data_IF_209120234896
#
_entry.id   IF_209120234896
#
_cell.length_a   1.000
_cell.length_b   1.000
_cell.length_c   1.000
_cell.angle_alpha   90.00
_cell.angle_beta   90.00
_cell.angle_gamma   90.00
#
_symmetry.space_group_name_H-M   'P 1'
#
loop_
_entity.id
_entity.type
_entity.pdbx_description
1 polymer ?
#
# COMPACT_ATOMS: atom_id res chain seq x y z
N UNK A 1 -0.86 14.19 -21.49
CA UNK A 1 -1.98 13.96 -22.39
C UNK A 1 -2.02 12.08 -21.67
N UNK A 2 -0.67 11.17 -22.15
CA UNK A 2 -0.75 9.88 -21.82
C UNK A 2 -1.13 9.24 -20.30
N UNK A 3 -0.63 10.33 -19.43
CA UNK A 3 -0.27 9.95 -18.24
C UNK A 3 -2.34 10.60 -17.49
N UNK A 4 -2.31 11.45 -18.00
CA UNK A 4 -3.80 12.17 -17.37
C UNK A 4 -4.66 10.69 -18.24
N UNK A 5 -5.33 11.01 -19.60
CA UNK A 5 -5.90 9.05 -19.61
C UNK A 5 -5.35 8.02 -19.24
N UNK A 6 -4.59 7.68 -18.33
CA UNK A 6 -4.52 6.39 -18.18
C UNK A 6 -4.84 6.61 -16.51
N UNK A 7 -4.75 7.70 -15.87
CA UNK A 7 -4.75 7.74 -14.93
C UNK A 7 -6.76 8.14 -14.54
N UNK A 8 -7.26 8.91 -15.74
CA UNK A 8 -8.68 8.86 -15.88
C UNK A 8 -9.45 7.02 -16.65
N UNK A 9 -8.80 6.76 -16.70
CA UNK A 9 -8.82 4.66 -16.99
C UNK A 9 -8.91 4.39 -16.08
N UNK A 10 -8.08 4.29 -14.74
CA UNK A 10 -7.99 4.47 -13.87
C UNK A 10 -6.89 3.09 -13.37
N UNK A 11 -5.73 3.23 -14.50
CA UNK A 11 -4.67 2.25 -14.63
C UNK A 11 -3.98 2.35 -13.52
N UNK A 12 -3.14 1.14 -13.39
CA UNK A 12 -2.24 1.20 -12.14
C UNK A 12 -0.93 1.59 -12.94
N UNK A 13 -0.14 0.95 -13.81
CA UNK A 13 0.67 0.73 -14.59
C UNK A 13 0.40 1.69 -15.81
N UNK A 14 1.21 2.27 -16.45
CA UNK A 14 1.94 3.14 -18.17
C UNK A 14 3.22 1.88 -18.93
N UNK A 15 2.73 0.92 -19.35
CA UNK A 15 3.85 0.46 -19.74
C UNK A 15 4.94 0.81 -21.16
N UNK A 16 5.58 1.38 -21.37
CA UNK A 16 6.81 1.71 -22.35
C UNK A 16 7.75 0.30 -23.16
N UNK A 17 6.95 -0.45 -23.83
CA UNK A 17 8.02 -1.25 -24.28
C UNK A 17 8.71 -1.26 -25.55
N UNK A 18 9.72 -1.22 -25.68
CA UNK A 18 10.99 -0.93 -27.50
C UNK A 18 10.71 -2.41 -27.59
N UNK A 19 10.70 -2.73 -29.49
CA UNK A 19 10.51 -3.53 -30.23
C UNK A 19 10.88 -2.81 -31.55
N UNK A 20 11.37 -3.56 -32.54
CA UNK A 20 11.97 -3.58 -33.47
C UNK A 20 11.01 -2.65 -34.55
N UNK A 21 10.12 -2.74 -34.77
CA UNK A 21 8.90 -2.30 -35.50
C UNK A 21 8.38 -1.04 -34.81
N UNK A 22 8.54 -0.25 -33.49
CA UNK A 22 8.09 0.85 -32.53
C UNK A 22 8.17 0.42 -31.19
N UNK A 23 7.72 1.18 -30.17
CA UNK A 23 7.56 0.86 -28.73
C UNK A 23 5.89 1.00 -28.78
N UNK A 24 5.66 0.04 -28.03
CA UNK A 24 4.42 -0.53 -27.45
C UNK A 24 3.58 -0.04 -26.40
N UNK A 25 2.83 0.92 -26.61
CA UNK A 25 1.98 1.61 -24.79
C UNK A 25 0.75 0.49 -24.48
N UNK A 26 1.24 0.09 -23.44
CA UNK A 26 0.35 -0.56 -22.71
C UNK A 26 -0.09 0.12 -21.01
N UNK A 27 -1.75 0.02 -21.04
CA UNK A 27 -2.35 0.16 -19.58
C UNK A 27 -2.16 -1.16 -18.87
N UNK A 28 -1.94 -1.10 -17.51
CA UNK A 28 -2.42 -1.95 -16.87
C UNK A 28 -3.71 -1.51 -15.98
N UNK A 29 -4.97 -2.06 -16.46
CA UNK A 29 -6.50 -1.98 -15.87
C UNK A 29 -7.02 -3.38 -15.32
N UNK A 30 -6.85 -3.25 -13.97
CA UNK A 30 -7.80 -4.08 -13.06
C UNK A 30 -6.52 -5.68 -12.83
N UNK A 31 -5.52 -5.27 -13.30
CA UNK A 31 -4.44 -6.13 -13.30
C UNK A 31 -3.86 -6.62 -14.91
N UNK A 32 -5.07 -6.50 -15.79
CA UNK A 32 -4.36 -6.98 -16.95
C UNK A 32 -4.08 -5.81 -17.74
N UNK A 33 -2.83 -6.31 -18.45
CA UNK A 33 -2.43 -5.20 -19.98
C UNK A 33 -2.82 -5.07 -21.26
N UNK A 34 -3.86 -4.15 -21.02
CA UNK A 34 -4.29 -3.33 -23.06
C UNK A 34 -3.45 -2.75 -23.97
N UNK A 35 -3.48 -2.80 -24.77
CA UNK A 35 -3.04 -2.07 -25.71
C UNK A 35 -3.61 -0.74 -26.22
N UNK A 36 -2.70 0.09 -25.63
CA UNK A 36 -3.73 1.27 -25.98
C UNK A 36 -3.07 2.18 -27.11
N UNK A 37 -1.43 1.98 -27.76
CA UNK A 37 -1.01 2.33 -28.99
C UNK A 37 0.62 1.72 -29.37
N UNK A 38 0.60 2.08 -30.26
CA UNK A 38 2.19 1.90 -31.19
C UNK A 38 2.56 2.97 -31.24
N UNK A 39 3.98 3.78 -30.80
CA UNK A 39 4.30 4.86 -31.34
C UNK A 39 5.92 4.71 -32.11
N UNK A 40 6.32 5.62 -32.59
CA UNK A 40 7.66 6.22 -33.26
C UNK A 40 8.61 5.88 -32.45
N UNK A 41 9.89 5.11 -32.63
CA UNK A 41 11.24 5.71 -31.61
C UNK A 41 11.50 7.08 -31.39
N UNK A 42 11.06 7.75 -32.43
CA UNK A 42 11.77 9.25 -32.40
C UNK A 42 10.60 9.89 -31.19
N UNK A 43 9.22 9.59 -31.17
CA UNK A 43 8.20 10.25 -30.35
C UNK A 43 8.49 9.30 -28.81
N UNK A 44 8.82 8.09 -28.62
CA UNK A 44 9.32 7.94 -27.97
C UNK A 44 10.18 8.43 -26.83
N UNK A 45 11.77 8.67 -27.32
CA UNK A 45 12.65 9.56 -27.15
C UNK A 45 12.71 10.68 -26.98
N UNK A 46 11.24 11.75 -27.78
CA UNK A 46 10.90 13.17 -27.14
C UNK A 46 10.09 12.73 -25.91
N UNK A 47 9.59 11.79 -25.53
CA UNK A 47 8.41 11.37 -24.25
C UNK A 47 9.53 11.18 -23.30
N UNK A 48 10.25 10.48 -23.42
CA UNK A 48 11.23 9.83 -22.49
C UNK A 48 12.67 11.02 -21.86
N UNK A 49 12.88 11.84 -22.78
CA UNK A 49 13.84 12.68 -22.41
C UNK A 49 12.91 13.50 -21.25
N UNK A 50 11.61 13.86 -21.88
CA UNK A 50 10.81 15.00 -20.61
C UNK A 50 10.47 13.70 -19.23
N UNK A 51 10.54 12.91 -19.79
CA UNK A 51 10.12 12.01 -18.28
C UNK A 51 11.37 12.20 -17.57
N UNK A 52 12.38 12.29 -17.84
CA UNK A 52 13.82 11.83 -17.64
C UNK A 52 13.98 12.91 -16.21
N UNK A 53 14.17 14.10 -17.24
CA UNK A 53 14.53 15.11 -16.60
C UNK A 53 13.18 15.77 -15.23
N UNK A 54 12.42 14.87 -15.20
CA UNK A 54 11.01 15.43 -14.31
C UNK A 54 11.57 14.39 -13.01
N UNK A 55 12.03 13.27 -13.42
CA UNK A 55 12.15 11.91 -12.76
C UNK A 55 13.34 12.41 -11.86
N UNK A 56 14.38 12.82 -12.71
CA UNK A 56 15.78 13.25 -12.29
C UNK A 56 16.94 11.58 -12.62
N UNK A 57 16.26 11.02 -13.39
CA UNK A 57 16.94 10.06 -14.41
C UNK A 57 17.46 9.96 -15.38
N UNK A 58 18.27 9.34 -15.88
CA UNK A 58 19.14 9.27 -16.78
C UNK A 58 18.93 8.56 -18.26
N UNK A 59 18.75 8.96 -19.01
CA UNK A 59 18.39 7.94 -20.71
C UNK A 59 18.97 7.45 -21.05
N UNK A 60 20.74 8.07 -20.47
CA UNK A 60 22.39 7.08 -21.35
C UNK A 60 22.63 5.86 -20.02
N UNK A 61 21.71 5.88 -19.16
CA UNK A 61 22.64 5.15 -17.74
C UNK A 61 22.38 3.52 -18.17
N UNK A 62 23.36 3.20 -18.56
CA UNK A 62 23.85 1.59 -18.80
C UNK A 62 23.23 0.87 -17.90
N UNK A 63 22.46 1.18 -16.43
CA UNK A 63 22.26 0.45 -15.72
C UNK A 63 20.75 0.44 -15.80
N UNK A 64 19.77 -0.28 -15.05
CA UNK A 64 18.07 0.09 -14.49
C UNK A 64 17.98 1.57 -13.29
N UNK A 65 17.10 2.64 -13.94
CA UNK A 65 17.11 3.50 -13.53
C UNK A 65 15.71 3.33 -12.72
N UNK A 66 15.28 4.31 -11.36
CA UNK A 66 14.26 4.24 -10.73
C UNK A 66 14.25 5.73 -10.68
N UNK A 67 13.39 6.34 -10.94
CA UNK A 67 12.86 7.80 -10.95
C UNK A 67 11.68 8.14 -10.08
N UNK A 68 10.98 9.60 -9.60
CA UNK A 68 9.89 9.41 -8.96
C UNK A 68 9.71 10.67 -9.54
N UNK A 69 8.15 11.28 -9.85
CA UNK A 69 7.65 12.40 -10.75
C UNK A 69 6.27 12.70 -9.53
N UNK A 70 6.10 13.79 -9.60
CA UNK A 70 5.00 14.50 -9.40
C UNK A 70 4.19 15.29 -10.31
N UNK A 71 2.64 15.46 -11.11
CA UNK A 71 2.32 15.91 -12.07
C UNK A 71 0.66 16.29 -11.42
N UNK A 72 0.35 17.48 -11.48
CA UNK A 72 -0.89 17.76 -11.62
C UNK A 72 -1.66 17.04 -12.67
N UNK A 73 -3.02 16.64 -11.89
CA UNK A 73 -4.05 16.38 -12.74
C UNK A 73 -5.60 16.70 -12.46
N UNK A 74 -6.47 17.10 -13.18
CA UNK A 74 -7.72 16.71 -13.27
C UNK A 74 -8.63 15.76 -12.79
N UNK A 75 -8.89 15.73 -11.82
CA UNK A 75 -10.19 14.89 -11.51
C UNK A 75 -11.69 15.18 -12.49
N UNK A 76 -12.68 14.19 -12.01
CA UNK A 76 -13.59 14.03 -13.76
C UNK A 76 -14.54 15.23 -12.81
N UNK A 77 -14.33 16.00 -11.49
CA UNK A 77 -15.14 17.30 -10.92
C UNK A 77 -14.41 18.64 -11.51
N UNK A 78 -13.62 18.35 -11.71
CA UNK A 78 -12.65 19.49 -12.19
C UNK A 78 -11.61 20.04 -11.20
N UNK A 79 -11.08 19.43 -9.94
CA UNK A 79 -10.63 19.96 -8.94
C UNK A 79 -9.16 19.03 -9.67
N UNK A 80 -8.41 19.88 -9.13
CA UNK A 80 -6.92 19.65 -9.60
C UNK A 80 -6.54 18.80 -8.33
N UNK A 81 -5.61 17.48 -8.71
CA UNK A 81 -4.71 16.85 -7.63
C UNK A 81 -3.42 16.70 -8.30
N UNK A 82 -2.76 16.24 -6.85
CA UNK A 82 -0.98 15.56 -7.46
C UNK A 82 -1.09 14.43 -7.58
N UNK A 83 -0.70 13.97 -8.85
CA UNK A 83 -0.76 12.23 -9.10
C UNK A 83 0.99 12.07 -8.96
N UNK A 84 1.02 11.31 -7.97
CA UNK A 84 3.07 10.63 -7.55
C UNK A 84 2.68 9.68 -8.23
N UNK A 85 4.10 9.33 -9.12
CA UNK A 85 4.42 8.34 -10.02
C UNK A 85 5.90 7.87 -9.43
N UNK A 86 5.91 6.73 -9.50
CA UNK A 86 7.28 5.90 -9.93
C UNK A 86 7.64 5.83 -11.40
N UNK A 87 8.72 5.40 -11.65
CA UNK A 87 9.63 5.39 -12.90
C UNK A 87 10.12 4.16 -12.68
N UNK A 88 10.13 3.38 -13.44
CA UNK A 88 11.26 2.55 -13.47
C UNK A 88 11.51 2.29 -14.78
N UNK A 89 13.20 2.41 -15.47
CA UNK A 89 13.69 2.42 -17.30
C UNK A 89 14.71 0.70 -16.92
N UNK A 90 14.65 -0.01 -18.24
CA UNK A 90 15.68 -0.78 -18.27
C UNK A 90 16.14 -0.54 -19.59
N UNK A 91 17.49 -0.88 -19.78
CA UNK A 91 17.77 -0.92 -21.29
C UNK A 91 17.50 -2.39 -21.99
N UNK A 92 17.24 -2.60 -23.41
CA UNK A 92 17.11 -3.37 -23.73
C UNK A 92 17.49 -3.24 -25.34
N UNK A 93 17.12 -4.36 -26.12
CA UNK A 93 17.91 -4.66 -27.64
C UNK A 93 17.48 -3.40 -28.17
N UNK A 94 16.02 -2.87 -28.25
CA UNK A 94 15.61 -2.34 -29.10
C UNK A 94 15.06 -0.99 -28.39
N UNK A 95 15.65 -0.12 -27.25
CA UNK A 95 16.42 1.06 -26.65
C UNK A 95 16.02 0.61 -25.22
N UNK A 96 15.18 1.66 -24.53
CA UNK A 96 14.86 1.37 -22.71
C UNK A 96 13.72 1.38 -22.56
N UNK A 97 12.89 0.09 -22.26
CA UNK A 97 11.46 -0.36 -21.80
C UNK A 97 11.50 1.13 -20.45
N UNK A 98 10.30 1.22 -20.03
CA UNK A 98 10.14 1.84 -19.14
C UNK A 98 8.34 1.58 -18.64
N UNK A 99 8.58 1.42 -17.14
CA UNK A 99 6.86 1.41 -16.57
C UNK A 99 6.83 2.39 -15.40
N UNK A 100 5.56 3.05 -15.70
CA UNK A 100 5.41 4.56 -14.87
C UNK A 100 4.20 3.49 -14.24
N UNK A 101 4.65 3.40 -12.67
CA UNK A 101 3.20 3.04 -11.86
C UNK A 101 2.79 4.81 -11.08
N UNK A 102 1.40 4.71 -11.48
CA UNK A 102 0.67 5.59 -10.82
C UNK A 102 0.10 5.58 -9.22
N UNK A 103 0.56 6.19 -8.97
CA UNK A 103 -0.21 6.08 -7.17
C UNK A 103 -1.54 6.96 -7.01
N UNK A 104 -2.40 6.38 -7.79
CA UNK A 104 -3.78 6.92 -7.52
C UNK A 104 -4.65 6.47 -6.37
N UNK A 105 -4.58 7.59 -5.20
CA UNK A 105 -4.78 6.67 -3.71
C UNK A 105 -6.50 7.72 -3.89
N UNK A 106 -7.50 6.97 -3.87
CA UNK A 106 -8.77 7.41 -3.59
C UNK A 106 -8.76 8.22 -1.98
N UNK A 107 -8.98 9.83 -1.91
CA UNK A 107 -9.03 10.29 -0.81
C UNK A 107 -10.48 9.23 -0.06
N UNK A 108 -11.25 8.68 -0.44
CA UNK A 108 -12.12 8.29 0.37
C UNK A 108 -12.00 7.00 1.05
N UNK A 109 -10.78 6.30 0.46
CA UNK A 109 -9.82 5.45 0.90
C UNK A 109 -8.62 5.56 2.52
N UNK A 110 -8.73 7.22 2.56
CA UNK A 110 -8.03 7.67 4.07
C UNK A 110 -8.94 7.66 5.07
N UNK A 111 -9.86 7.20 4.74
CA UNK A 111 -11.13 7.59 6.30
C UNK A 111 -11.03 5.77 6.59
N UNK A 112 -10.57 5.57 7.57
CA UNK A 112 -10.79 4.28 8.36
C UNK A 112 -12.15 3.74 8.39
N UNK A 113 -13.20 3.88 8.20
CA UNK A 113 -14.72 3.69 8.04
C UNK A 113 -14.97 3.43 6.70
N UNK A 114 -14.00 3.59 5.60
CA UNK A 114 -14.43 2.96 4.12
C UNK A 114 -13.57 2.23 3.80
N UNK A 115 -13.02 1.62 4.90
CA UNK A 115 -12.05 0.31 4.79
C UNK A 115 -12.80 -1.04 4.68
N UNK A 116 -13.70 -0.88 5.14
CA UNK A 116 -14.92 -2.46 5.46
C UNK A 116 -14.19 -2.89 6.71
N UNK A 117 -13.77 -2.50 7.41
CA UNK A 117 -13.62 -2.89 8.88
C UNK A 117 -14.88 -3.18 9.48
N UNK A 118 -15.21 -4.31 10.25
CA UNK A 118 -16.33 -4.71 11.06
C UNK A 118 -16.29 -3.87 12.38
N UNK A 119 -17.19 -3.90 13.24
CA UNK A 119 -16.64 -2.57 14.48
C UNK A 119 -16.08 -3.36 15.32
N UNK A 120 -15.99 -4.94 15.47
CA UNK A 120 -15.32 -5.96 16.20
C UNK A 120 -13.58 -5.59 15.60
N UNK A 121 -13.56 -5.08 14.67
CA UNK A 121 -12.15 -5.18 14.03
C UNK A 121 -11.81 -3.92 14.03
N UNK A 122 -12.83 -3.17 13.85
CA UNK A 122 -12.34 -1.11 13.97
C UNK A 122 -11.75 -0.81 15.76
N UNK A 123 -12.88 -2.01 16.99
CA UNK A 123 -12.48 -1.26 18.16
C UNK A 123 -10.78 -1.33 18.65
N UNK A 124 -10.24 -2.55 18.57
CA UNK A 124 -8.91 -2.81 18.76
C UNK A 124 -7.81 -1.48 18.06
N UNK A 125 -8.37 -1.06 16.81
CA UNK A 125 -7.50 0.03 16.34
C UNK A 125 -8.01 1.20 17.09
N UNK A 126 -8.94 1.68 16.95
CA UNK A 126 -9.43 2.52 17.97
C UNK A 126 -8.71 3.04 19.12
N UNK A 127 -8.72 1.73 20.16
CA UNK A 127 -8.18 1.75 21.18
C UNK A 127 -7.02 1.52 21.05
N UNK A 128 -6.03 1.39 20.34
CA UNK A 128 -4.47 1.41 20.29
C UNK A 128 -4.25 2.98 19.90
N UNK A 129 -4.53 3.46 18.54
CA UNK A 129 -4.20 4.87 18.11
C UNK A 129 -4.75 5.81 19.20
N UNK A 130 -5.95 5.74 20.22
CA UNK A 130 -5.84 6.72 21.29
C UNK A 130 -4.73 6.84 22.67
N UNK A 131 -3.97 6.00 22.38
CA UNK A 131 -2.57 5.49 23.65
C UNK A 131 -1.74 6.50 23.10
N UNK A 132 -0.49 7.39 23.70
CA UNK A 132 0.42 8.36 23.43
C UNK A 132 1.56 7.22 22.83
N UNK A 133 1.81 6.11 22.92
CA UNK A 133 2.89 5.27 22.43
C UNK A 133 2.46 4.01 22.88
N UNK A 134 3.44 2.91 21.85
CA UNK A 134 3.19 1.58 21.69
C UNK A 134 3.33 1.56 19.87
N UNK A 135 3.22 -0.20 19.56
CA UNK A 135 4.17 0.02 18.47
C UNK A 135 2.31 -0.53 17.65
N UNK A 136 1.95 -0.58 16.43
CA UNK A 136 1.26 -1.13 15.59
C UNK A 136 1.88 -1.82 14.09
N UNK A 137 1.78 -2.93 13.93
CA UNK A 137 2.49 -3.54 13.13
C UNK A 137 1.36 -4.25 11.77
N UNK A 138 1.48 -3.75 10.89
CA UNK A 138 0.23 -4.14 9.98
C UNK A 138 1.52 -5.53 8.82
N UNK A 139 0.58 -6.46 8.80
CA UNK A 139 1.42 -7.46 8.10
C UNK A 139 0.38 -7.90 7.02
N UNK A 140 1.53 -8.39 6.24
CA UNK A 140 0.37 -9.28 4.94
C UNK A 140 1.04 -9.26 3.46
N UNK A 141 1.11 -9.67 2.41
CA UNK A 141 1.75 -9.45 1.11
C UNK A 141 1.57 -8.49 0.61
N UNK A 142 2.47 -8.40 -0.65
CA UNK A 142 2.48 -6.99 -0.99
C UNK A 142 1.09 -6.69 -1.72
N UNK A 143 0.93 -5.50 -2.05
CA UNK A 143 -0.65 -5.29 -2.41
C UNK A 143 -1.86 -5.56 -1.74
N UNK A 144 -1.58 -5.88 -0.70
CA UNK A 144 -2.85 -6.32 0.42
C UNK A 144 -3.70 -4.89 1.19
N UNK A 145 -2.68 -4.03 0.61
CA UNK A 145 -3.78 -2.27 1.33
C UNK A 145 -3.24 -1.86 2.47
N UNK A 146 -1.71 -2.49 3.44
CA UNK A 146 -1.28 -2.31 4.04
C UNK A 146 -0.75 -0.32 4.64
N UNK A 147 -0.37 -0.31 3.26
CA UNK A 147 0.07 1.46 3.41
C UNK A 147 -1.33 2.02 3.47
N UNK A 148 -2.09 1.85 2.29
CA UNK A 148 -3.44 2.58 2.36
C UNK A 148 -4.50 2.30 4.17
N UNK A 149 -4.33 1.35 4.93
CA UNK A 149 -4.44 0.98 6.45
C UNK A 149 -3.99 1.94 6.73
N UNK A 150 -2.70 1.83 7.01
CA UNK A 150 -1.55 3.59 7.73
C UNK A 150 -2.15 4.81 7.56
N UNK A 151 -1.83 4.74 6.11
CA UNK A 151 -2.55 6.55 5.90
C UNK A 151 -3.61 6.36 6.26
N UNK A 152 -4.74 6.26 6.11
CA UNK A 152 -6.03 6.18 7.29
C UNK A 152 -6.10 6.15 8.49
N UNK A 153 -5.22 5.68 9.37
CA UNK A 153 -4.72 5.63 10.89
C UNK A 153 -3.84 6.94 10.71
N UNK A 154 -3.35 7.51 10.39
CA UNK A 154 -2.32 8.86 10.08
C UNK A 154 -3.35 9.86 9.96
N UNK A 155 -4.03 9.98 9.31
CA UNK A 155 -4.73 10.90 8.81
C UNK A 155 -5.88 10.68 10.02
N UNK A 156 -6.80 10.01 10.34
CA UNK A 156 -7.43 9.49 12.15
C UNK A 156 -6.72 10.03 12.86
N UNK A 157 -5.30 10.19 13.33
CA UNK A 157 -4.74 11.05 14.16
C UNK A 157 -4.11 12.41 13.96
N UNK A 158 -4.36 12.69 12.38
CA UNK A 158 -3.70 13.86 12.00
C UNK A 158 -4.46 14.89 12.59
N UNK A 159 -3.97 15.40 14.40
CA UNK A 159 -4.50 16.81 14.28
C UNK A 159 -3.64 17.60 14.97
N UNK A 160 -3.94 18.95 14.73
CA UNK A 160 -3.10 20.20 14.79
C UNK A 160 -2.25 20.36 15.71
N UNK A 161 -2.58 19.73 17.26
CA UNK A 161 -1.85 19.30 18.65
C UNK A 161 -0.66 18.45 18.67
N UNK A 162 -0.59 17.66 17.47
CA UNK A 162 0.15 16.01 17.32
C UNK A 162 1.28 16.10 15.87
N UNK A 163 2.46 15.97 16.23
CA UNK A 163 3.21 15.95 15.32
C UNK A 163 3.43 14.49 15.08
N UNK A 164 3.14 14.58 13.51
CA UNK A 164 2.88 12.96 12.42
C UNK A 164 4.29 13.06 11.58
N UNK A 165 4.95 11.76 11.89
CA UNK A 165 6.39 11.68 10.60
C UNK A 165 6.28 10.73 10.34
N UNK A 166 6.71 10.33 8.80
CA UNK A 166 6.92 9.16 8.11
C UNK A 166 8.03 9.06 7.29
N UNK A 167 8.54 7.94 7.65
CA UNK A 167 9.68 7.59 6.85
C UNK A 167 9.55 6.42 5.86
N UNK A 168 9.51 6.82 4.62
CA UNK A 168 8.89 5.75 3.46
C UNK A 168 10.11 5.48 2.36
N UNK A 169 10.15 4.23 1.37
CA UNK A 169 10.33 3.87 0.30
C UNK A 169 10.14 3.46 -0.44
N UNK A 170 9.34 3.88 -1.56
CA UNK A 170 9.18 5.63 -1.14
C UNK A 170 7.87 6.48 -0.96
N UNK A 171 7.90 7.65 -0.86
CA UNK A 171 6.68 7.80 -0.25
C UNK A 171 5.62 8.06 -1.69
N UNK A 172 4.51 6.78 -1.04
CA UNK A 172 3.67 7.04 -2.35
C UNK A 172 2.69 7.83 -2.47
N UNK A 173 2.04 8.71 -1.32
CA UNK A 173 1.35 9.83 -1.66
C UNK A 173 1.42 11.12 -0.30
N UNK A 174 1.45 11.92 -0.66
CA UNK A 174 1.77 13.15 -0.33
C UNK A 174 0.03 13.58 0.87
N UNK A 175 0.60 13.67 2.04
CA UNK A 175 -0.49 13.75 3.11
C UNK A 175 -0.28 15.07 3.62
N UNK A 176 -1.42 16.12 4.00
CA UNK A 176 -1.18 16.81 4.12
C UNK A 176 -0.93 16.84 5.67
N UNK A 177 -0.52 17.96 6.37
CA UNK A 177 -0.44 18.29 8.18
C UNK A 177 0.91 17.37 8.71
N UNK A 178 1.78 16.42 7.89
CA UNK A 178 2.54 15.56 8.28
C UNK A 178 4.15 15.92 7.58
N UNK A 179 5.03 15.27 8.45
CA UNK A 179 6.21 15.69 7.86
C UNK A 179 6.30 13.82 7.11
N UNK A 180 6.52 13.19 5.86
CA UNK A 180 6.81 12.29 5.11
C UNK A 180 7.83 12.44 4.84
N UNK A 181 9.45 11.59 5.41
CA UNK A 181 10.65 11.90 4.80
C UNK A 181 11.12 10.97 4.05
N UNK A 182 11.55 10.80 2.52
CA UNK A 182 11.91 9.96 1.86
C UNK A 182 13.39 8.81 2.60
N UNK A 183 13.24 7.58 2.48
CA UNK A 183 14.25 7.30 2.66
C UNK A 183 14.90 6.11 1.28
N UNK A 184 16.31 6.18 0.63
CA UNK A 184 16.38 5.65 -0.09
C UNK A 184 17.64 5.10 0.20
N UNK A 185 17.75 3.81 -0.42
CA UNK A 185 18.70 2.68 -0.49
C UNK A 185 20.42 2.90 -0.67
N UNK A 186 20.79 4.29 -0.36
CA UNK A 186 22.21 4.88 -0.91
C UNK A 186 22.66 4.25 0.72
N UNK A 187 24.10 4.24 0.72
CA UNK A 187 24.96 3.82 1.71
C UNK A 187 24.58 4.77 2.89
N UNK A 188 24.13 4.84 3.98
CA UNK A 188 24.01 5.37 5.23
C UNK A 188 22.69 6.00 5.35
N UNK A 189 22.07 6.10 4.36
CA UNK A 189 20.40 6.45 4.59
C UNK A 189 19.40 4.98 4.52
N UNK A 190 19.64 4.84 6.06
CA UNK A 190 18.62 3.58 6.32
C UNK A 190 17.38 3.94 7.10
N UNK A 191 16.47 3.32 7.34
CA UNK A 191 14.94 3.58 8.39
C UNK A 191 15.75 3.60 9.99
N UNK A 192 16.65 2.81 10.27
CA UNK A 192 17.36 2.86 11.52
C UNK A 192 18.22 4.39 12.01
N UNK A 193 18.42 4.60 10.58
CA UNK A 193 19.51 5.87 10.79
C UNK A 193 18.74 7.51 10.94
N UNK A 194 17.84 7.06 9.94
CA UNK A 194 16.17 8.22 9.57
C UNK A 194 15.34 8.32 11.28
N UNK A 195 15.22 7.78 11.67
CA UNK A 195 14.56 7.06 12.35
C UNK A 195 15.15 7.66 14.03
N UNK A 196 16.49 7.31 14.13
CA UNK A 196 16.96 7.93 15.45
C UNK A 196 16.92 9.33 15.00
N UNK A 197 17.38 9.70 13.37
CA UNK A 197 17.11 11.52 13.46
C UNK A 197 15.69 12.10 13.96
N UNK A 198 14.81 11.28 13.32
CA UNK A 198 12.94 12.16 13.72
C UNK A 198 12.57 11.85 15.30
N UNK A 199 13.20 10.92 16.04
CA UNK A 199 13.19 10.96 17.60
C UNK A 199 13.42 12.28 18.13
N UNK A 200 14.21 12.89 17.89
CA UNK A 200 15.21 14.21 17.95
C UNK A 200 14.23 14.85 17.12
N UNK A 201 13.03 15.32 16.78
CA UNK A 201 12.46 15.93 16.48
C UNK A 201 10.78 16.19 16.99
N UNK A 202 10.73 15.22 18.50
CA UNK A 202 9.56 15.85 19.36
C UNK A 202 8.54 14.99 18.45
N UNK A 203 8.54 13.92 17.90
CA UNK A 203 6.97 13.38 16.69
C UNK A 203 6.19 12.75 18.10
N UNK A 204 5.00 12.74 18.07
CA UNK A 204 4.20 11.94 18.72
C UNK A 204 3.89 10.80 18.10
N UNK A 205 3.55 10.49 17.26
CA UNK A 205 3.22 9.83 16.01
C UNK A 205 4.60 9.42 14.80
N UNK A 206 4.76 8.29 14.66
CA UNK A 206 6.08 7.97 13.67
C UNK A 206 5.33 6.87 13.09
N UNK A 207 5.91 6.58 11.54
CA UNK A 207 5.35 5.62 10.72
C UNK A 207 6.61 5.53 10.13
N UNK A 208 7.15 3.82 10.70
CA UNK A 208 8.59 3.62 9.57
C UNK A 208 7.65 3.14 8.18
N UNK A 209 7.74 3.31 7.32
CA UNK A 209 7.18 2.29 6.16
C UNK A 209 7.18 0.67 6.34
N UNK A 210 8.70 0.18 6.46
CA UNK A 210 8.82 -1.15 6.65
C UNK A 210 10.00 -1.42 7.85
N UNK A 211 9.68 -2.51 8.36
CA UNK A 211 10.82 -3.46 8.78
C UNK A 211 11.54 -4.63 8.38
N UNK A 212 12.63 -4.08 7.91
CA UNK A 212 13.40 -5.16 7.07
C UNK A 212 14.58 -5.93 7.63
N UNK A 213 15.17 -4.83 9.11
CA UNK A 213 16.80 -5.09 9.64
C UNK A 213 15.97 -5.05 10.67
N UNK A 214 17.44 -6.22 11.66
CA UNK A 214 17.64 -6.04 13.09
C UNK A 214 17.61 -4.55 14.15
N UNK A 215 18.25 -3.57 13.03
CA UNK A 215 18.50 -2.21 13.31
C UNK A 215 17.12 -1.24 13.75
N UNK A 216 16.66 -1.67 12.31
CA UNK A 216 15.08 -0.93 12.69
C UNK A 216 14.32 -1.17 13.36
N UNK A 217 14.20 -2.88 13.61
CA UNK A 217 13.39 -3.05 14.15
C UNK A 217 13.55 -2.76 15.57
N UNK A 218 15.13 -2.51 16.22
CA UNK A 218 15.09 -2.41 17.29
C UNK A 218 14.91 -0.75 17.88
N UNK A 219 15.48 -0.44 16.74
CA UNK A 219 15.40 1.45 16.85
C UNK A 219 13.85 1.88 17.37
N UNK A 220 12.67 1.00 16.23
CA UNK A 220 11.39 1.40 16.09
C UNK A 220 11.15 0.56 17.52
N UNK A 221 11.11 -0.59 18.16
CA UNK A 221 10.54 -0.73 19.79
C UNK A 221 10.97 -0.20 20.86
N UNK A 222 12.29 0.90 20.56
CA UNK A 222 12.60 1.83 21.44
C UNK A 222 11.94 3.11 21.42
N UNK A 223 11.78 3.49 20.17
CA UNK A 223 10.67 4.89 20.27
C UNK A 223 9.46 4.38 20.73
N UNK A 224 8.62 3.16 20.26
CA UNK A 224 7.64 3.32 20.77
C UNK A 224 7.07 2.80 22.41
N UNK A 225 8.52 2.23 22.84
CA UNK A 225 8.42 2.56 24.77
C UNK A 225 8.79 3.45 25.23
N UNK A 226 9.85 4.42 24.48
CA UNK A 226 10.06 5.78 24.95
C UNK A 226 8.82 6.97 24.38
N UNK A 227 7.64 6.78 24.76
CA UNK A 227 6.81 7.85 24.49
C UNK A 227 6.03 7.87 22.79
N UNK A 228 6.88 7.35 21.94
CA UNK A 228 5.96 7.33 20.48
C UNK A 228 4.84 6.33 20.38
N UNK A 229 3.94 6.79 19.44
CA UNK A 229 3.17 6.05 18.79
C UNK A 229 3.54 5.58 17.38
N UNK A 230 4.24 4.27 17.14
CA UNK A 230 5.15 3.77 16.36
C UNK A 230 4.20 3.01 15.51
N UNK A 231 4.15 3.04 14.26
CA UNK A 231 3.59 2.38 13.32
C UNK A 231 4.50 1.67 12.63
N UNK A 232 3.97 0.64 11.66
CA UNK A 232 4.88 0.05 10.71
C UNK A 232 4.18 -0.90 9.80
N UNK A 233 5.11 -1.67 9.03
CA UNK A 233 4.59 -2.64 8.15
C UNK A 233 5.56 -3.91 8.14
N UNK A 234 4.98 -5.34 8.23
CA UNK A 234 5.96 -6.32 8.46
C UNK A 234 5.35 -7.04 7.67
N UNK A 235 7.07 -7.92 6.68
CA UNK A 235 6.59 -8.98 5.72
C UNK A 235 6.37 -9.89 7.08
N UNK A 236 5.10 -10.52 7.04
CA UNK A 236 4.41 -11.83 7.63
C UNK A 236 3.24 -12.54 7.12
N UNK A 237 3.12 -13.63 6.87
CA UNK A 237 1.97 -14.76 6.51
C UNK A 237 0.81 -14.23 7.63
N UNK A 238 0.96 -13.98 8.72
CA UNK A 238 -0.24 -13.78 10.02
C UNK A 238 0.22 -13.28 10.78
N UNK A 239 -0.35 -12.40 11.88
CA UNK A 239 -0.07 -11.81 13.10
C UNK A 239 0.75 -12.99 14.15
N UNK A 240 0.43 -13.84 14.00
CA UNK A 240 0.85 -14.81 14.74
C UNK A 240 2.55 -14.98 14.50
N UNK A 241 2.83 -15.32 12.88
CA UNK A 241 3.99 -15.22 12.08
C UNK A 241 4.90 -14.04 12.85
N UNK A 242 4.05 -12.97 12.32
CA UNK A 242 4.54 -12.09 12.33
C UNK A 242 5.46 -11.23 13.83
N UNK A 243 4.68 -12.16 15.14
CA UNK A 243 5.64 -11.69 16.15
C UNK A 243 6.36 -13.18 16.39
N UNK A 244 6.34 -14.21 16.19
CA UNK A 244 7.38 -15.13 16.44
C UNK A 244 8.48 -14.37 15.16
N UNK A 245 8.53 -14.26 13.94
CA UNK A 245 9.63 -13.76 13.38
C UNK A 245 10.63 -12.10 14.17
N UNK A 246 9.64 -11.36 14.31
CA UNK A 246 10.09 -10.35 15.56
C UNK A 246 11.32 -11.17 16.27
N UNK A 247 10.17 -12.16 17.14
CA UNK A 247 11.44 -12.63 18.37
C UNK A 247 12.74 -13.81 17.53
N UNK A 248 12.31 -13.98 16.44
CA UNK A 248 13.78 -14.61 15.55
C UNK A 248 14.99 -13.66 15.23
N UNK A 249 13.84 -12.20 15.06
CA UNK A 249 15.04 -11.06 14.78
C UNK A 249 15.65 -10.30 15.54
N UNK A 250 15.27 -9.94 16.44
CA UNK A 250 15.25 -9.42 17.96
C UNK A 250 16.04 -10.14 19.32
N UNK A 251 15.49 -11.79 19.04
CA UNK A 251 15.83 -12.32 20.50
C UNK A 251 14.63 -12.41 21.30
N UNK A 252 14.63 -13.06 22.28
CA UNK A 252 13.83 -13.08 23.44
C UNK A 252 14.03 -11.65 24.31
N UNK A 253 13.21 -10.55 23.69
CA UNK A 253 13.53 -9.52 24.44
C UNK A 253 12.06 -9.13 25.17
N UNK A 254 11.97 -8.77 26.83
CA UNK A 254 10.50 -8.67 27.49
C UNK A 254 10.11 -6.87 26.44
N UNK A 255 11.09 -6.52 26.30
CA UNK A 255 10.47 -5.05 25.46
C UNK A 255 9.15 -5.35 24.70
N UNK A 256 9.64 -6.77 23.94
CA UNK A 256 8.73 -7.07 22.78
C UNK A 256 7.06 -6.84 23.24
N UNK A 257 7.22 -7.58 24.29
CA UNK A 257 5.65 -7.96 24.93
C UNK A 257 4.90 -6.85 25.35
N UNK A 258 5.65 -5.41 25.53
CA UNK A 258 5.18 -4.56 26.60
C UNK A 258 4.93 -3.24 24.67
N UNK A 259 5.71 -3.51 24.28
CA UNK A 259 5.91 -2.33 22.88
C UNK A 259 4.73 -2.82 22.11
N UNK A 260 5.10 -3.91 21.38
CA UNK A 260 3.93 -4.09 20.37
C UNK A 260 2.35 -4.18 21.50
N UNK A 261 1.21 -2.93 20.44
CA UNK A 261 -0.01 -3.17 21.69
C UNK A 261 -0.46 -4.34 20.26
N UNK A 262 -0.80 -4.30 19.25
CA UNK A 262 -1.18 -4.53 17.99
C UNK A 262 -0.80 -5.14 16.91
N UNK A 263 -1.18 -6.20 16.21
CA UNK A 263 -0.92 -6.52 15.49
C UNK A 263 -1.76 -6.88 13.86
N UNK A 264 -2.05 -6.15 12.79
CA UNK A 264 -3.15 -6.28 11.85
C UNK A 264 -2.59 -7.17 10.67
N UNK A 265 -3.16 -8.30 10.60
CA UNK A 265 -2.95 -9.50 8.94
C UNK A 265 -3.96 -9.43 8.47
N UNK A 266 -3.38 -8.32 7.13
CA UNK A 266 -4.74 -7.87 6.25
C UNK A 266 -4.25 -8.48 4.78
N UNK A 267 -5.81 -8.68 4.06
CA UNK A 267 -6.16 -9.48 2.79
C UNK A 267 -7.24 -8.24 2.11
N UNK A 268 -6.94 -8.20 0.98
CA UNK A 268 -7.87 -7.69 -0.17
C UNK A 268 -8.42 -8.87 -0.42
N UNK A 269 -9.84 -8.71 -0.37
CA UNK A 269 -10.96 -9.13 -1.06
C UNK A 269 -11.64 -8.64 -2.39
N UNK A 270 -12.13 -9.43 -3.30
CA UNK A 270 -12.91 -8.64 -4.18
C UNK A 270 -14.71 -8.53 -3.56
N UNK A 271 -15.32 -6.92 -3.32
CA UNK A 271 -16.47 -6.51 -2.93
C UNK A 271 -17.26 -6.66 -4.03
N UNK A 272 -18.27 -7.18 -3.98
CA UNK A 272 -19.78 -7.33 -4.46
C UNK A 272 -19.89 -5.75 -4.93
N UNK A 273 -20.43 -5.95 -5.99
CA UNK A 273 -21.07 -4.76 -6.28
C UNK A 273 -22.30 -4.55 -5.83
N UNK A 274 -22.78 -3.65 -5.09
CA UNK A 274 -24.54 -4.11 -4.37
C UNK A 274 -25.44 -3.44 -5.34
N UNK A 275 -25.21 -3.57 -6.52
CA UNK A 275 -26.81 -3.20 -7.65
C UNK A 275 -26.69 -4.11 -8.52
N UNK A 276 -25.45 -5.42 -8.29
CA UNK A 276 -25.30 -6.35 -9.76
C UNK A 276 -25.42 -7.79 -8.87
N UNK A 277 -24.75 -7.69 -7.48
CA UNK A 277 -24.45 -9.01 -7.01
C UNK A 277 -26.10 -9.62 -6.79
N UNK A 278 -26.06 -10.97 -7.12
CA UNK A 278 -27.05 -12.20 -7.42
C UNK A 278 -27.29 -12.62 -6.28
N UNK A 279 -28.10 -13.12 -5.36
CA UNK A 279 -28.05 -13.84 -4.07
C UNK A 279 -28.57 -15.37 -4.81
N UNK A 280 -28.15 -16.29 -4.32
CA UNK A 280 -28.46 -17.63 -4.32
C UNK A 280 -28.25 -18.14 -3.12
N UNK A 281 -29.04 -19.38 -3.24
CA UNK A 281 -29.26 -20.75 -1.81
C UNK A 281 -27.74 -21.28 -2.43
N UNK A 282 -26.64 -21.74 -1.49
CA UNK A 282 -25.47 -22.29 -1.56
C UNK A 282 -25.84 -24.35 -1.77
N UNK A 283 -25.26 -24.88 -2.82
CA UNK A 283 -25.67 -26.67 -3.11
C UNK A 283 -24.88 -27.25 -1.04
N UNK A 284 -24.91 -28.11 -1.26
CA UNK A 284 -24.68 -28.96 -0.27
C UNK A 284 -23.10 -29.22 -0.10
N UNK A 285 -22.42 -28.62 -1.35
CA UNK A 285 -20.95 -29.11 -1.83
C UNK A 285 -20.39 -28.29 -0.84
N UNK A 286 -20.92 -26.46 -1.47
CA UNK A 286 -21.02 -25.18 -0.63
C UNK A 286 -20.71 -25.10 0.69
N UNK A 287 -22.14 -25.79 1.11
CA UNK A 287 -22.39 -25.95 2.56
C UNK A 287 -21.52 -26.42 3.03
N UNK A 288 -20.72 -27.73 2.78
CA UNK A 288 -20.13 -28.74 3.38
C UNK A 288 -17.97 -28.20 3.48
N UNK A 289 -18.02 -27.33 2.14
CA UNK A 289 -16.78 -26.92 2.64
C UNK A 289 -17.15 -25.45 3.80
N UNK A 290 -17.70 -24.81 4.09
CA UNK A 290 -18.10 -23.88 4.71
C UNK A 290 -18.04 -24.51 6.11
N UNK A 291 -18.81 -25.94 6.19
CA UNK A 291 -18.79 -26.57 7.41
C UNK A 291 -17.17 -27.02 8.06
N UNK A 292 -16.22 -27.22 6.64
CA UNK A 292 -15.20 -27.90 6.81
C UNK A 292 -14.20 -26.39 7.50
N UNK A 293 -14.42 -25.42 7.07
CA UNK A 293 -13.65 -24.29 7.28
C UNK A 293 -14.21 -24.03 8.73
N UNK A 294 -15.37 -24.02 8.78
CA UNK A 294 -15.58 -23.08 10.22
C UNK A 294 -15.50 -24.39 11.45
N UNK A 295 -15.13 -25.88 11.06
CA UNK A 295 -14.85 -26.61 12.08
C UNK A 295 -13.27 -26.14 12.45
N UNK A 296 -12.26 -25.18 12.07
CA UNK A 296 -11.10 -24.99 12.45
C UNK A 296 -11.48 -23.88 13.28
N UNK A 297 -12.52 -23.24 13.30
CA UNK A 297 -12.86 -21.93 14.29
C UNK A 297 -12.43 -22.53 15.88
N UNK A 298 -11.60 -22.22 16.72
CA UNK A 298 -11.37 -22.11 18.15
C UNK A 298 -12.84 -22.79 18.84
N UNK A 299 -12.93 -23.14 20.38
CA UNK A 299 -13.95 -24.08 20.83
C UNK A 299 -14.56 -22.36 21.56
N UNK A 300 -16.15 -22.24 21.25
CA UNK A 300 -16.43 -21.12 21.33
C UNK A 300 -16.65 -20.04 20.71
N UNK A 301 -16.40 -20.31 19.85
CA UNK A 301 -16.36 -19.11 18.28
C UNK A 301 -17.71 -18.35 17.94
N UNK A 302 -18.39 -17.95 17.60
CA UNK A 302 -19.96 -17.97 17.46
C UNK A 302 -19.79 -18.03 15.41
N UNK A 303 -20.57 -19.91 15.49
CA UNK A 303 -20.94 -19.64 14.18
C UNK A 303 -22.37 -19.52 13.58
N UNK A 304 -21.89 -19.16 12.02
CA UNK A 304 -23.11 -18.90 11.58
C UNK A 304 -24.42 -19.86 11.04
N UNK A 305 -25.87 -20.04 11.77
CA UNK A 305 -26.82 -21.12 11.33
C UNK A 305 -26.57 -21.12 9.62
N UNK A 306 -26.15 -22.28 9.14
CA UNK A 306 -26.03 -22.64 7.57
C UNK A 306 -27.14 -23.48 7.28
N UNK A 307 -28.12 -23.47 7.96
CA UNK A 307 -29.79 -24.18 7.31
C UNK A 307 -30.27 -23.56 6.02
N UNK A 308 -30.56 -21.92 6.75
CA UNK A 308 -30.83 -20.95 5.98
C UNK A 308 -29.90 -19.50 5.30
N UNK A 309 -28.72 -20.27 5.10
CA UNK A 309 -27.64 -19.48 4.49
C UNK A 309 -28.34 -18.85 3.15
N UNK A 310 -28.17 -17.84 2.94
CA UNK A 310 -27.92 -16.99 1.73
C UNK A 310 -26.60 -16.71 1.07
N UNK A 311 -25.86 -16.48 0.22
CA UNK A 311 -25.09 -16.42 -0.53
C UNK A 311 -25.06 -15.22 -1.22
N UNK A 312 -23.77 -14.65 -2.07
CA UNK A 312 -24.49 -13.46 -2.83
C UNK A 312 -23.24 -13.65 -3.97
N UNK A 313 -23.40 -14.17 -4.83
CA UNK A 313 -22.00 -13.57 -6.12
C UNK A 313 -22.01 -13.21 -7.01
N UNK A 314 -21.01 -12.30 -7.71
CA UNK A 314 -20.94 -11.54 -8.87
C UNK A 314 -22.19 -11.46 -10.17
N UNK A 315 -22.69 -10.41 -10.05
CA UNK A 315 -23.72 -10.27 -11.19
C UNK A 315 -22.95 -9.40 -12.51
N UNK A 316 -24.03 -9.35 -14.12
CA UNK A 316 -23.25 -9.05 -15.14
C UNK A 316 -23.64 -7.59 -14.95
N UNK A 317 -23.55 -6.60 -15.80
CA UNK A 317 -24.44 -5.22 -16.08
C UNK A 317 -23.29 -4.76 -17.15
N UNK A 318 -23.88 -4.14 -17.99
CA UNK A 318 -23.28 -3.21 -19.36
C UNK A 318 -21.95 -2.61 -18.68
N UNK A 319 -22.17 -2.52 -17.28
CA UNK A 319 -20.73 -1.33 -16.97
C UNK A 319 -19.58 -2.33 -16.28
N UNK A 320 -20.03 -3.01 -16.11
CA UNK A 320 -19.12 -5.01 -15.48
C UNK A 320 -19.63 -6.02 -16.12
N UNK A 321 -19.05 -5.79 -17.11
CA UNK A 321 -19.34 -7.25 -17.88
C UNK A 321 -18.59 -8.62 -17.51
#
# INVERSE_FOLDING_TARGET
>A
YVIGQANKLGASDIHFETARGGVRVRFRLDGALHMIAVISHQKYRQLQQSIAVKANISTAAPDAQTGHLSQPVLNDDGTEKLLNMRIETVPTLYGQDAVIRLFNMDANLLKLDNLGLSPEERKPIDEVISHPHGMVLMVGPTGSGKTTTLYSILMQLNDPTRKLVTLEDPVEYGLDGMSQIPVSSREGDSFASKLRAVMRLDPDVIMVGEIRDVDTARTALQASITGHLVLSTFHAGSAAEAFTRMIDMIGQNPILISAIKLIISQRLVRRLDDATKIEYEPDETVKNHIREVLSGLPEGAQKPDLTNIKLFKAGKSEENP
#
